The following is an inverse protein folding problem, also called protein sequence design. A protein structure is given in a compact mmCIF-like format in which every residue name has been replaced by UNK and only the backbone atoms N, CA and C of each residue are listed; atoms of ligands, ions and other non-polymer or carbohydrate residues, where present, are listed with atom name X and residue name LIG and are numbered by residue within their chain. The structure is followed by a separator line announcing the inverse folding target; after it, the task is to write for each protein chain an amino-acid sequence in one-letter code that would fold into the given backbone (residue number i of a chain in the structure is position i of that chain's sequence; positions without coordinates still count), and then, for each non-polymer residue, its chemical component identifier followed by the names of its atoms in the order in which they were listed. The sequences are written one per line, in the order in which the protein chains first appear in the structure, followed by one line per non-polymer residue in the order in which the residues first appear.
data_IF_806064532847
#
_entry.id   IF_806064532847
#
_cell.length_a   1.000
_cell.length_b   1.000
_cell.length_c   1.000
_cell.angle_alpha   90.00
_cell.angle_beta   90.00
_cell.angle_gamma   90.00
#
_symmetry.space_group_name_H-M   'P 1'
#
loop_
_entity.id
_entity.type
_entity.pdbx_description
1 polymer ?
#
# COMPACT_ATOMS: atom_id res chain seq x y z
N UNK A 1 10.05 1.20 12.22
CA UNK A 1 8.63 1.01 12.28
C UNK A 1 7.83 2.09 11.19
N UNK A 2 7.01 1.18 10.76
CA UNK A 2 5.62 1.73 9.46
C UNK A 2 4.81 2.90 10.21
N UNK A 3 4.55 3.63 10.00
CA UNK A 3 3.50 3.94 10.87
C UNK A 3 1.98 2.70 10.68
N UNK A 4 1.06 3.14 11.46
CA UNK A 4 0.26 1.90 12.01
C UNK A 4 -0.83 2.02 10.62
N UNK A 5 -1.56 2.96 10.28
CA UNK A 5 -2.55 2.54 9.06
C UNK A 5 -1.80 2.59 7.63
N UNK A 6 -0.28 2.61 7.45
CA UNK A 6 0.69 2.58 6.24
C UNK A 6 0.79 0.88 6.67
N UNK A 7 1.13 0.85 7.69
CA UNK A 7 1.46 -0.88 7.77
C UNK A 7 0.23 -1.70 7.97
N UNK A 8 -1.21 -1.46 8.29
CA UNK A 8 -1.85 -2.59 7.87
C UNK A 8 -2.46 -2.63 6.47
N UNK A 9 -2.26 -1.09 5.51
CA UNK A 9 -2.75 -1.63 4.30
C UNK A 9 -1.61 -2.09 3.46
N UNK A 10 -0.33 -2.51 3.78
CA UNK A 10 0.76 -2.62 3.35
C UNK A 10 1.09 -4.26 3.63
N UNK A 11 0.71 -4.71 4.63
CA UNK A 11 0.76 -6.27 5.12
C UNK A 11 -0.02 -6.45 4.20
N UNK A 12 -1.41 -6.18 4.25
CA UNK A 12 -2.90 -6.71 3.64
C UNK A 12 -2.46 -7.43 2.15
N UNK A 13 -1.85 -6.02 1.46
CA UNK A 13 -1.28 -6.00 -0.02
C UNK A 13 -0.33 -7.21 -0.07
N UNK A 14 0.81 -6.81 0.68
CA UNK A 14 1.70 -8.34 0.88
C UNK A 14 1.24 -9.30 1.45
N UNK A 15 0.29 -9.82 2.12
CA UNK A 15 -0.30 -11.35 2.18
C UNK A 15 -0.82 -11.47 0.77
N UNK A 16 -1.19 -10.86 -0.16
CA UNK A 16 -1.93 -11.33 -1.46
C UNK A 16 -1.55 -11.15 -2.48
N UNK A 17 -0.54 -10.10 -2.66
CA UNK A 17 0.22 -10.29 -3.57
C UNK A 17 1.93 -10.09 -3.14
N UNK A 18 2.13 -10.44 -2.17
CA UNK A 18 4.00 -10.87 -2.41
C UNK A 18 4.33 -9.34 -1.45
N UNK A 19 5.58 -9.48 -0.45
CA UNK A 19 6.27 -8.86 0.28
C UNK A 19 6.73 -7.53 -0.89
N UNK A 20 7.47 -8.10 -1.52
CA UNK A 20 8.25 -7.25 -3.08
C UNK A 20 7.20 -6.26 -3.78
N UNK A 21 6.02 -6.99 -3.88
CA UNK A 21 5.28 -5.97 -4.34
C UNK A 21 4.85 -4.54 -3.81
N UNK A 22 4.55 -5.42 -2.34
CA UNK A 22 3.56 -4.47 -1.74
C UNK A 22 4.80 -2.94 -1.05
N UNK A 23 5.91 -3.69 -1.02
CA UNK A 23 6.58 -3.19 -0.69
C UNK A 23 7.45 -1.70 -1.64
N UNK A 24 7.36 -2.41 -2.57
CA UNK A 24 7.87 -1.77 -4.27
C UNK A 24 6.86 -0.58 -4.28
N UNK A 25 5.07 -0.68 -4.04
CA UNK A 25 4.01 0.17 -4.32
C UNK A 25 4.28 1.35 -3.00
N UNK A 26 4.61 0.77 -1.92
CA UNK A 26 4.81 2.05 -0.76
C UNK A 26 6.39 2.63 -1.19
N UNK A 27 7.38 2.22 -2.06
CA UNK A 27 8.48 3.07 -1.95
C UNK A 27 7.79 3.83 -3.36
N UNK A 28 7.16 3.33 -4.42
CA UNK A 28 7.14 4.27 -4.70
C UNK A 28 5.88 5.35 -4.83
N UNK A 29 5.01 5.55 -3.88
CA UNK A 29 4.45 5.94 -3.12
C UNK A 29 5.40 7.32 -2.52
N UNK A 30 6.05 6.88 -2.08
CA UNK A 30 7.13 7.93 -1.41
C UNK A 30 8.16 8.40 -1.71
N UNK A 31 7.93 8.39 -3.19
CA UNK A 31 9.48 9.21 -4.04
C UNK A 31 10.33 8.13 -3.96
N UNK A 32 10.25 6.85 -4.17
CA UNK A 32 11.41 6.45 -4.30
C UNK A 32 11.84 5.44 -5.45
N UNK A 33 12.17 6.09 -6.98
CA UNK A 33 11.99 5.55 -8.15
C UNK A 33 13.04 4.43 -7.73
N UNK A 34 12.32 3.45 -8.65
CA UNK A 34 13.32 2.10 -8.63
C UNK A 34 13.77 1.02 -7.42
N UNK A 35 12.81 1.25 -6.34
CA UNK A 35 12.42 0.89 -5.16
C UNK A 35 13.10 -0.77 -5.44
N UNK A 36 13.85 -1.62 -4.28
CA UNK A 36 14.24 -3.00 -4.46
C UNK A 36 13.28 -3.88 -3.68
N UNK A 37 11.90 -3.22 -2.88
CA UNK A 37 10.79 -3.79 -2.77
C UNK A 37 11.61 -4.54 -0.91
N UNK A 38 12.68 -3.74 -0.66
CA UNK A 38 12.78 -3.90 0.66
C UNK A 38 12.72 -2.92 1.32
N UNK A 39 11.97 -3.14 2.68
CA UNK A 39 11.82 -1.64 3.87
C UNK A 39 12.99 -2.09 4.27
N UNK A 40 14.14 -0.87 4.41
CA UNK A 40 14.92 -0.34 5.17
C UNK A 40 15.25 0.62 5.44
N UNK A 41 15.94 1.00 6.20
CA UNK A 41 16.15 2.90 7.02
C UNK A 41 15.73 3.52 6.23
N UNK A 42 16.35 3.34 5.04
CA UNK A 42 15.84 4.49 4.09
C UNK A 42 14.28 4.88 3.83
N UNK A 43 13.94 3.52 3.48
CA UNK A 43 12.67 3.63 3.03
C UNK A 43 11.74 3.66 4.11
N UNK A 44 12.15 4.13 5.02
CA UNK A 44 11.34 3.79 6.43
C UNK A 44 11.46 5.42 6.80
N UNK A 45 12.77 6.32 6.21
CA UNK A 45 13.01 7.22 6.43
C UNK A 45 12.26 8.37 5.41
N UNK A 46 11.86 7.67 4.20
CA UNK A 46 11.06 8.46 2.84
C UNK A 46 9.52 8.22 3.17
N UNK A 47 9.25 7.35 4.47
CA UNK A 47 8.00 7.37 4.64
C UNK A 47 7.21 8.54 5.59
N UNK A 48 8.16 8.10 6.68
CA UNK A 48 7.88 9.22 7.81
C UNK A 48 8.13 10.39 7.27
N UNK A 49 8.75 11.03 6.57
CA UNK A 49 9.23 12.35 5.91
C UNK A 49 7.74 12.45 4.89
N UNK A 50 7.56 11.22 4.05
CA UNK A 50 6.01 11.85 3.29
C UNK A 50 4.81 11.97 3.89
N UNK A 51 4.86 11.03 4.89
CA UNK A 51 3.22 11.44 6.16
C UNK A 51 3.59 12.96 6.72
N UNK A 52 5.20 13.31 7.14
CA UNK A 52 5.01 14.89 7.88
C UNK A 52 4.90 15.52 6.83
N UNK A 53 4.86 15.51 5.28
CA UNK A 53 5.21 16.48 4.25
C UNK A 53 2.90 16.01 3.77
N UNK A 54 2.86 14.94 3.95
CA UNK A 54 1.34 15.10 3.41
C UNK A 54 0.27 14.35 4.55
N UNK A 55 0.22 13.17 4.80
CA UNK A 55 -1.16 12.90 5.63
C UNK A 55 -0.50 11.64 5.60
N UNK A 56 -0.97 10.59 6.84
CA UNK A 56 -1.07 9.17 6.84
C UNK A 56 -2.11 8.70 6.09
N UNK A 57 -3.00 9.63 5.85
CA UNK A 57 -4.48 9.12 5.17
C UNK A 57 -3.85 8.90 3.70
N UNK A 58 -3.22 9.74 3.46
CA UNK A 58 -2.99 10.82 1.82
C UNK A 58 -2.07 8.99 1.92
N UNK A 59 -0.84 9.04 2.03
CA UNK A 59 -0.33 7.34 2.28
C UNK A 59 -1.38 6.12 2.10
N UNK A 60 -2.06 6.04 2.62
CA UNK A 60 -2.99 5.11 2.74
C UNK A 60 -3.98 5.14 1.65
N UNK A 61 -4.27 6.14 0.97
CA UNK A 61 -5.13 6.32 -0.18
C UNK A 61 -4.16 5.64 -1.42
N UNK A 62 -2.68 6.36 -1.65
CA UNK A 62 -2.39 6.07 -2.62
C UNK A 62 -1.25 4.71 -2.57
N UNK A 63 -1.18 3.97 -1.90
CA UNK A 63 -0.94 2.68 -1.55
C UNK A 63 -2.49 1.80 -2.44
N UNK A 64 -3.48 1.87 -1.75
CA UNK A 64 -4.88 1.49 -2.15
C UNK A 64 -4.62 1.70 -3.32
N UNK A 65 -5.15 3.00 -4.26
CA UNK A 65 -4.71 2.69 -5.71
C UNK A 65 -3.92 2.49 -6.48
N UNK A 66 -2.58 2.13 -5.96
CA UNK A 66 -1.59 1.22 -6.65
C UNK A 66 -2.19 0.06 -6.59
N UNK A 67 -2.62 -0.41 -5.84
CA UNK A 67 -3.08 -2.11 -5.45
C UNK A 67 -4.57 -1.99 -6.28
N UNK A 68 -5.06 -0.72 -6.29
CA UNK A 68 -6.43 -1.32 -7.13
C UNK A 68 -6.35 -1.26 -8.64
N UNK A 69 -5.35 -0.56 -9.15
CA UNK A 69 -4.83 -0.74 -9.83
C UNK A 69 -4.10 -1.83 -10.60
N UNK A 70 -3.42 -2.20 -9.80
CA UNK A 70 -2.58 -3.78 -10.31
C UNK A 70 -3.73 -5.01 -10.23
N UNK A 71 -4.48 -4.77 -9.59
CA UNK A 71 -5.63 -6.02 -9.48
C UNK A 71 -6.46 -5.55 -10.71
N UNK A 72 -6.48 -4.56 -10.83
CA UNK A 72 -7.21 -4.26 -12.11
C UNK A 72 -7.07 -4.93 -13.97
N UNK A 73 -5.62 -4.69 -13.67
CA UNK A 73 -4.73 -5.28 -14.95
C UNK A 73 -4.39 -6.90 -14.65
N UNK A 74 -5.08 -6.86 -13.74
CA UNK A 74 -5.07 -8.71 -14.29
C UNK A 74 -5.94 -9.28 -14.81
N UNK A 75 -6.00 -10.41 -15.46
CA UNK A 75 -6.68 -11.17 -16.52
C UNK A 75 -7.94 -12.33 -15.97
N UNK A 76 -7.28 -11.83 -14.58
CA UNK A 76 -8.87 -12.92 -13.76
C UNK A 76 -9.54 -12.08 -12.93
N UNK A 77 -9.18 -10.65 -13.32
CA UNK A 77 -10.06 -9.55 -12.54
C UNK A 77 -11.40 -9.94 -13.08
N UNK A 78 -12.13 -10.23 -13.83
CA UNK A 78 -13.48 -10.44 -14.37
C UNK A 78 -14.40 -11.61 -13.66
N UNK A 79 -12.79 -12.36 -12.99
CA UNK A 79 -13.84 -13.66 -12.23
C UNK A 79 -13.76 -13.15 -10.51
N UNK A 80 -13.01 -12.69 -10.57
CA UNK A 80 -12.34 -12.56 -8.78
C UNK A 80 -12.63 -11.14 -8.27
N UNK A 81 -12.82 -10.35 -8.99
CA UNK A 81 -12.26 -8.46 -8.87
C UNK A 81 -12.71 -7.82 -7.45
N UNK A 82 -14.47 -8.04 -7.72
CA UNK A 82 -15.36 -7.85 -7.26
C UNK A 82 -15.38 -8.18 -5.50
N UNK A 83 -14.73 -9.15 -5.42
CA UNK A 83 -13.91 -9.67 -3.88
C UNK A 83 -12.90 -9.03 -3.54
N UNK A 84 -11.99 -8.68 -4.89
CA UNK A 84 -11.27 -8.52 -3.82
C UNK A 84 -10.57 -6.97 -3.92
N UNK A 85 -11.94 -6.23 -4.77
CA UNK A 85 -11.88 -4.49 -4.65
C UNK A 85 -12.58 -4.04 -3.00
N UNK A 86 -13.88 -5.26 -2.82
CA UNK A 86 -14.29 -5.43 -1.54
C UNK A 86 -13.29 -5.48 -0.19
N UNK A 87 -12.41 -5.81 -0.36
CA UNK A 87 -11.39 -6.61 0.72
C UNK A 87 -10.41 -5.54 0.72
N UNK A 88 -9.90 -4.61 -0.62
CA UNK A 88 -9.13 -3.44 -0.39
C UNK A 88 -9.82 -2.24 0.19
N UNK A 89 -10.99 -2.51 0.14
CA UNK A 89 -11.83 -1.17 0.88
C UNK A 89 -11.97 -0.76 1.96
N UNK A 90 -12.18 -2.22 2.40
CA UNK A 90 -12.87 -2.76 3.86
C UNK A 90 -11.37 -2.61 4.37
N UNK A 91 -10.31 -3.21 4.07
CA UNK A 91 -8.88 -2.84 4.73
C UNK A 91 -8.07 -0.89 4.62
N UNK A 92 -8.42 -0.81 3.68
CA UNK A 92 -8.27 1.36 3.72
C UNK A 92 -9.44 1.73 4.73
N UNK A 93 -10.31 1.35 5.66
CA UNK A 93 -11.42 1.29 6.36
C UNK A 93 -11.14 1.36 7.35
N UNK A 94 -10.44 -0.02 7.82
CA UNK A 94 -9.51 -0.50 9.08
C UNK A 94 -8.47 -0.04 9.29
N UNK A 95 -7.61 0.75 8.35
CA UNK A 95 -6.40 1.83 8.10
C UNK A 95 -6.85 2.89 9.06
N UNK A 96 -7.84 3.78 8.23
CA UNK A 96 -8.15 4.54 8.72
C UNK A 96 -9.16 5.19 9.92
N UNK A 97 -9.41 4.22 10.39
CA UNK A 97 -9.78 4.05 12.41
C UNK A 97 -8.57 3.68 12.99
N UNK A 98 -7.26 3.17 12.05
CA UNK A 98 -6.09 3.17 13.34
C UNK A 98 -5.53 4.22 13.41
N UNK A 99 -5.92 5.53 12.66
CA UNK A 99 -5.01 6.85 12.70
C UNK A 99 -6.26 7.58 13.13
#
# INVERSE_FOLDING_TARGET
DLPVGVACVVMDYAVNSGISRASKALQSVCGIANGDGIIGPASLNAVWTTVKNTSEEDVINAVTTQRQEFIRALKIYDTFGKGWERRIDETRAKAMELI
#
